data_IF_800416597181
#
_entry.id   IF_800416597181
#
_cell.length_a   1.000
_cell.length_b   1.000
_cell.length_c   1.000
_cell.angle_alpha   90.00
_cell.angle_beta   90.00
_cell.angle_gamma   90.00
#
_symmetry.space_group_name_H-M   'P 1'
#
loop_
_entity.id
_entity.type
_entity.pdbx_description
1 polymer ?
#
# COMPACT_ATOMS: atom_id res chain seq x y z
N UNK A 1 2.77 0.68 -28.14
CA UNK A 1 2.34 -0.89 -27.80
C UNK A 1 2.14 -0.49 -26.38
N UNK A 2 1.13 -0.46 -26.20
CA UNK A 2 0.64 -0.70 -24.43
C UNK A 2 0.78 -2.05 -24.34
N UNK A 3 1.93 -2.33 -23.57
CA UNK A 3 2.47 -3.95 -23.08
C UNK A 3 1.03 -3.99 -22.07
N UNK A 4 0.19 -4.51 -22.55
CA UNK A 4 -0.88 -5.15 -21.23
C UNK A 4 0.06 -6.51 -20.60
N UNK A 5 1.01 -5.36 -19.52
CA UNK A 5 0.87 -6.44 -18.28
C UNK A 5 0.02 -6.22 -16.97
N UNK A 6 -0.46 -7.44 -16.60
CA UNK A 6 -1.24 -8.01 -16.14
C UNK A 6 -0.25 -8.82 -14.59
N UNK A 7 -0.30 -8.13 -13.51
CA UNK A 7 0.31 -9.22 -12.56
C UNK A 7 -0.28 -10.52 -12.17
N UNK A 8 1.00 -11.46 -12.58
CA UNK A 8 0.15 -12.98 -11.81
C UNK A 8 -0.47 -13.13 -10.23
N UNK A 9 -1.26 -13.66 -10.05
CA UNK A 9 -1.53 -14.03 -8.77
C UNK A 9 -0.22 -14.36 -7.86
N UNK A 10 -0.39 -13.46 -6.55
CA UNK A 10 0.93 -13.45 -5.67
C UNK A 10 2.09 -12.79 -6.39
N UNK A 11 2.67 -12.02 -7.18
CA UNK A 11 3.08 -11.17 -7.58
C UNK A 11 3.47 -10.84 -6.26
N UNK A 12 4.71 -10.99 -6.40
CA UNK A 12 6.06 -9.87 -4.83
C UNK A 12 5.97 -10.76 -4.08
N UNK A 13 4.98 -11.63 -3.39
CA UNK A 13 4.94 -12.11 -2.13
C UNK A 13 6.03 -12.26 -1.41
N UNK A 14 6.72 -13.16 -1.76
CA UNK A 14 8.08 -13.58 -1.54
C UNK A 14 9.06 -12.54 -0.95
N UNK A 15 8.97 -11.53 -2.11
CA UNK A 15 9.82 -10.67 -1.93
C UNK A 15 9.47 -9.39 -0.38
N UNK A 16 8.42 -9.49 -0.63
CA UNK A 16 7.35 -8.54 0.14
C UNK A 16 8.01 -9.20 1.66
N UNK A 17 7.48 -10.13 2.01
CA UNK A 17 8.03 -10.66 2.72
C UNK A 17 9.31 -11.02 3.09
N UNK A 18 10.86 -11.09 2.87
CA UNK A 18 11.62 -10.88 2.76
C UNK A 18 11.81 -9.29 3.37
N UNK A 19 11.43 -8.19 2.26
CA UNK A 19 11.76 -7.03 2.97
C UNK A 19 11.11 -6.39 4.33
N UNK A 20 10.22 -7.44 4.66
CA UNK A 20 9.90 -6.90 6.29
C UNK A 20 10.19 -7.62 7.15
N UNK A 21 10.99 -8.90 6.81
CA UNK A 21 12.11 -8.96 7.48
C UNK A 21 13.20 -8.82 7.48
N UNK A 22 13.53 -7.57 6.93
CA UNK A 22 14.58 -6.83 6.49
C UNK A 22 14.29 -5.25 7.29
N UNK A 23 13.23 -4.97 7.13
CA UNK A 23 13.12 -3.88 8.24
C UNK A 23 12.16 -2.94 7.43
N UNK A 24 11.67 -3.16 6.38
CA UNK A 24 10.91 -2.54 5.52
C UNK A 24 9.61 -2.59 5.84
N UNK A 25 9.08 -2.80 7.00
CA UNK A 25 7.44 -3.08 7.34
C UNK A 25 6.86 -1.48 7.02
N UNK A 26 7.31 -0.91 7.79
CA UNK A 26 6.83 1.14 7.45
C UNK A 26 6.17 0.92 5.72
N UNK A 27 7.47 1.47 5.31
CA UNK A 27 7.29 0.84 3.79
C UNK A 27 6.22 0.34 2.91
N UNK A 28 6.01 -1.00 3.22
CA UNK A 28 5.57 -1.96 2.71
C UNK A 28 3.93 -1.85 3.23
N UNK A 29 3.88 -1.04 4.80
CA UNK A 29 2.58 -1.35 4.63
C UNK A 29 2.03 0.68 4.25
N UNK A 30 2.53 1.86 3.75
CA UNK A 30 2.64 2.59 3.15
C UNK A 30 2.00 2.42 2.08
N UNK A 31 2.87 1.41 1.02
CA UNK A 31 2.77 0.98 -0.26
C UNK A 31 1.54 0.49 -0.32
N UNK A 32 0.94 -0.30 0.95
CA UNK A 32 -0.51 -1.12 0.99
C UNK A 32 -1.42 -0.36 0.82
N UNK A 33 -1.58 1.07 1.45
CA UNK A 33 -2.36 1.61 1.90
C UNK A 33 -2.80 2.63 0.59
N UNK A 34 -1.60 2.90 -0.19
CA UNK A 34 -1.72 3.98 -1.71
C UNK A 34 -2.55 3.14 -1.64
N UNK A 35 -2.27 1.83 -2.39
CA UNK A 35 -2.77 0.47 -3.78
C UNK A 35 -4.16 0.72 -3.00
N UNK A 36 -4.51 0.71 -1.80
CA UNK A 36 -6.02 0.68 -1.55
C UNK A 36 -7.09 2.10 -1.74
N UNK A 37 -5.86 3.03 -1.46
CA UNK A 37 -6.70 3.93 -1.57
C UNK A 37 -7.29 4.48 -2.78
N UNK A 38 -5.96 4.02 -4.04
CA UNK A 38 -6.35 4.22 -5.11
C UNK A 38 -7.21 3.88 -5.65
N UNK A 39 -7.51 2.34 -5.15
CA UNK A 39 -8.56 1.27 -5.48
C UNK A 39 -10.08 1.99 -5.15
N UNK A 40 -10.16 2.53 -3.50
CA UNK A 40 -11.32 3.05 -3.35
C UNK A 40 -11.93 4.07 -4.46
N UNK A 41 -10.62 5.36 -5.03
CA UNK A 41 -11.05 6.63 -5.43
C UNK A 41 -11.28 6.46 -6.96
N UNK A 42 -11.14 5.15 -7.63
CA UNK A 42 -11.61 4.37 -8.69
C UNK A 42 -12.60 4.18 -8.94
N UNK A 43 -13.11 3.79 -7.70
CA UNK A 43 -14.27 3.02 -7.88
C UNK A 43 -15.70 4.09 -7.24
N UNK A 44 -15.19 4.91 -6.73
CA UNK A 44 -16.11 6.16 -6.55
C UNK A 44 -15.85 7.70 -7.76
N UNK A 45 -14.77 7.47 -8.12
CA UNK A 45 -15.11 8.56 -9.51
C UNK A 45 -15.10 7.93 -11.04
N UNK A 46 -15.25 6.66 -10.90
CA UNK A 46 -15.43 5.75 -12.27
C UNK A 46 -14.14 6.16 -13.14
N UNK A 47 -13.54 7.56 -12.93
CA UNK A 47 -12.43 7.41 -13.84
C UNK A 47 -10.95 6.94 -13.01
N UNK A 48 -10.00 6.63 -14.43
CA UNK A 48 -8.60 5.71 -13.97
C UNK A 48 -7.66 6.78 -14.56
N UNK A 49 -6.87 7.22 -13.66
CA UNK A 49 -5.68 8.09 -14.05
C UNK A 49 -4.72 7.93 -13.78
N UNK A 50 -3.38 7.99 -13.97
CA UNK A 50 -2.26 7.95 -13.60
C UNK A 50 -2.06 8.35 -12.36
N UNK A 51 -1.72 7.84 -10.57
CA UNK A 51 -1.16 8.47 -9.63
C UNK A 51 0.06 8.63 -9.34
N UNK A 52 1.16 9.45 -8.93
CA UNK A 52 2.64 9.60 -8.62
C UNK A 52 2.52 8.97 -6.88
N UNK A 53 2.72 7.87 -6.24
CA UNK A 53 3.79 7.83 -5.61
C UNK A 53 4.59 8.65 -4.80
N UNK A 54 4.79 9.45 -4.06
CA UNK A 54 5.10 10.48 -3.06
C UNK A 54 5.27 10.02 -2.19
N UNK A 55 6.69 9.55 -1.18
CA UNK A 55 7.11 9.40 -0.06
C UNK A 55 7.06 10.64 0.88
N UNK A 56 6.70 11.06 1.73
CA UNK A 56 6.23 11.78 2.63
C UNK A 56 7.23 11.55 4.10
N UNK A 57 7.89 10.63 4.19
CA UNK A 57 8.94 10.26 4.96
C UNK A 57 10.15 9.64 4.81
N UNK A 58 11.23 10.46 5.28
CA UNK A 58 12.68 9.75 5.16
C UNK A 58 12.61 8.20 5.09
N UNK A 59 11.97 7.70 6.04
CA UNK A 59 11.81 5.79 5.73
C UNK A 59 10.90 5.87 4.20
N UNK A 60 10.24 6.20 3.80
CA UNK A 60 9.93 5.92 2.77
C UNK A 60 10.15 6.31 1.58
N UNK A 61 11.23 7.02 1.35
CA UNK A 61 12.44 7.96 0.44
C UNK A 61 13.18 7.07 0.64
N UNK A 62 13.98 6.58 1.79
CA UNK A 62 14.70 5.42 1.87
C UNK A 62 14.81 4.23 1.00
N UNK A 63 13.08 3.56 1.17
CA UNK A 63 12.76 2.55 0.67
C UNK A 63 12.89 2.67 -0.80
N UNK A 64 12.67 3.83 -1.31
CA UNK A 64 12.29 4.17 -2.93
C UNK A 64 13.40 4.16 -3.34
N UNK A 65 14.77 4.16 -2.46
CA UNK A 65 16.18 4.23 -3.28
C UNK A 65 16.39 2.38 -3.45
N UNK A 66 15.57 1.71 -2.57
CA UNK A 66 16.52 0.48 -2.84
C UNK A 66 16.18 -0.39 -3.45
N UNK A 67 17.13 -1.52 -4.14
CA UNK A 67 16.62 -1.80 -5.34
C UNK A 67 15.88 -3.25 -5.29
N UNK A 68 15.55 -3.67 -4.32
CA UNK A 68 14.93 -5.04 -3.79
C UNK A 68 13.06 -4.42 -3.47
N UNK A 69 13.02 -3.37 -3.22
CA UNK A 69 11.64 -2.43 -2.86
C UNK A 69 11.78 -1.94 -4.40
N UNK A 70 12.28 -1.33 -4.86
CA UNK A 70 12.27 -1.14 -6.43
C UNK A 70 11.61 -1.95 -7.47
N UNK A 71 12.12 -3.25 -6.98
CA UNK A 71 11.84 -4.61 -7.53
C UNK A 71 10.25 -4.82 -7.71
N UNK A 72 10.66 -4.68 -6.37
CA UNK A 72 8.97 -4.82 -5.97
C UNK A 72 7.66 -4.24 -6.45
N UNK A 73 8.02 -2.82 -6.75
CA UNK A 73 7.28 -1.94 -7.45
C UNK A 73 6.57 -2.37 -8.98
N UNK A 74 8.01 -2.90 -9.72
CA UNK A 74 7.77 -3.46 -10.64
C UNK A 74 6.79 -4.66 -10.60
N UNK A 75 6.83 -5.66 -9.98
CA UNK A 75 6.17 -6.67 -9.86
C UNK A 75 4.84 -6.84 -9.96
N UNK A 76 4.50 -5.60 -8.86
CA UNK A 76 3.48 -5.14 -8.60
C UNK A 76 2.56 -4.51 -9.36
N UNK A 77 3.22 -3.93 -10.50
CA UNK A 77 2.81 -3.07 -11.99
C UNK A 77 2.98 -1.90 -12.10
N UNK A 78 3.89 -0.98 -10.92
CA UNK A 78 3.93 0.56 -11.31
C UNK A 78 5.22 0.46 -11.62
N UNK A 79 5.15 1.96 -12.53
CA UNK A 79 6.07 2.06 -13.58
C UNK A 79 7.27 3.07 -12.96
N UNK A 80 8.11 2.99 -13.29
CA UNK A 80 9.53 3.57 -12.66
C UNK A 80 9.30 5.57 -13.73
N UNK A 81 10.08 6.23 -12.87
CA UNK A 81 9.68 7.61 -13.44
C UNK A 81 10.27 7.67 -15.08
N UNK A 82 9.50 8.07 -16.10
CA UNK A 82 9.75 7.78 -16.98
C UNK A 82 11.41 8.54 -18.07
N UNK A 83 11.38 9.58 -17.32
CA UNK A 83 13.05 10.66 -17.54
C UNK A 83 13.55 11.21 -16.48
N UNK A 84 14.44 11.92 -16.40
CA UNK A 84 14.60 13.14 -15.57
C UNK A 84 14.02 13.82 -15.20
N UNK A 85 13.09 14.00 -16.34
CA UNK A 85 11.63 14.91 -15.76
C UNK A 85 10.55 14.70 -14.84
N UNK A 86 10.64 13.20 -14.68
CA UNK A 86 9.90 12.72 -13.41
C UNK A 86 10.53 12.64 -12.64
N UNK A 87 9.67 12.59 -10.92
CA UNK A 87 10.44 12.18 -10.19
C UNK A 87 10.02 11.06 -9.31
N UNK A 88 8.32 10.29 -9.57
CA UNK A 88 7.95 10.00 -8.41
C UNK A 88 7.87 8.64 -9.67
N UNK A 89 7.29 7.47 -8.56
CA UNK A 89 7.03 6.02 -9.56
C UNK A 89 5.64 6.55 -9.46
N UNK A 90 4.75 5.55 -10.38
CA UNK A 90 3.11 5.56 -10.43
C UNK A 90 2.29 4.42 -10.47
N UNK A 91 1.40 4.44 -9.82
CA UNK A 91 0.20 3.82 -10.17
C UNK A 91 -0.47 3.64 -11.58
N UNK A 92 -0.38 2.94 -12.73
CA UNK A 92 -0.53 3.17 -13.84
C UNK A 92 -2.15 3.42 -13.90
N UNK A 93 -3.26 3.83 -14.89
CA UNK A 93 -4.11 4.08 -15.15
C UNK A 93 -4.89 2.51 -15.86
N UNK A 94 -4.08 1.74 -16.01
CA UNK A 94 -4.37 0.61 -16.51
C UNK A 94 -4.57 -0.30 -15.72
N UNK A 95 -4.48 0.09 -13.88
CA UNK A 95 -4.49 -1.09 -13.14
C UNK A 95 -6.00 -0.95 -12.64
N UNK A 96 -6.98 -1.87 -12.80
CA UNK A 96 -8.04 -2.07 -12.44
C UNK A 96 -8.55 -1.85 -10.72
N UNK A 97 -8.92 -1.42 -9.53
CA UNK A 97 -9.61 -1.31 -8.33
C UNK A 97 -9.11 -2.65 -7.75
N UNK A 98 -10.14 -4.00 -8.67
CA UNK A 98 -9.69 -5.39 -8.10
C UNK A 98 -8.10 -5.73 -8.18
N UNK A 99 -7.13 -5.36 -9.59
CA UNK A 99 -6.22 -5.54 -9.37
C UNK A 99 -5.22 -4.76 -7.88
N UNK A 100 -5.28 -3.66 -7.92
CA UNK A 100 -5.07 -2.65 -7.22
C UNK A 100 -4.72 -3.67 -5.43
N UNK A 101 -5.98 -3.98 -5.17
CA UNK A 101 -6.49 -4.87 -3.96
C UNK A 101 -5.51 -5.99 -3.82
N UNK A 102 -5.52 -6.90 -5.08
CA UNK A 102 -4.54 -7.88 -5.26
C UNK A 102 -3.40 -7.69 -4.86
N UNK A 103 -2.33 -6.92 -5.51
CA UNK A 103 -1.16 -5.93 -5.19
C UNK A 103 -1.18 -5.75 -3.71
N UNK A 104 -2.25 -5.06 -3.06
CA UNK A 104 -2.31 -4.48 -1.86
C UNK A 104 -2.10 -6.12 -0.89
N UNK A 105 -2.82 -6.95 -0.91
CA UNK A 105 -2.98 -8.20 -0.14
C UNK A 105 -1.63 -9.03 -0.36
N UNK A 106 -1.03 -8.94 -1.60
CA UNK A 106 0.46 -10.07 -1.40
C UNK A 106 1.43 -8.97 -1.23
N UNK A 107 1.22 -7.62 0.01
CA UNK A 107 2.20 -6.83 0.57
C UNK A 107 1.57 -7.36 2.10
N UNK A 108 0.63 -7.39 2.37
CA UNK A 108 0.11 -7.65 3.74
C UNK A 108 0.46 -8.87 4.01
N UNK A 109 1.48 -8.63 5.23
CA UNK A 109 2.04 -9.46 6.34
C UNK A 109 0.54 -9.99 7.31
N UNK A 110 -0.26 -10.85 7.02
CA UNK A 110 -0.78 -11.64 8.16
C UNK A 110 -0.10 -12.24 9.30
N UNK A 111 0.50 -11.62 10.08
CA UNK A 111 0.77 -11.87 11.29
C UNK A 111 -0.49 -12.33 12.25
N UNK A 112 -0.69 -13.28 12.86
CA UNK A 112 -1.77 -13.44 14.16
C UNK A 112 -2.29 -12.51 14.19
N UNK A 113 -3.43 -12.00 14.12
CA UNK A 113 -3.98 -10.73 14.51
C UNK A 113 -3.94 -10.62 15.43
N UNK A 114 -3.60 -9.86 15.88
CA UNK A 114 -3.02 -8.78 17.75
C UNK A 114 -4.44 -8.15 17.54
N UNK A 115 -5.64 -8.83 18.42
CA UNK A 115 -6.95 -7.91 18.99
C UNK A 115 -6.39 -6.90 19.56
N UNK A 116 -6.63 -5.79 18.74
CA UNK A 116 -7.18 -4.52 19.42
C UNK A 116 -8.55 -4.65 19.56
N UNK A 117 -8.81 -5.24 21.00
CA UNK A 117 -9.44 -4.90 21.89
C UNK A 117 -9.34 -4.74 23.11
N UNK A 118 -8.15 -4.11 23.28
CA UNK A 118 -8.53 -2.73 25.07
C UNK A 118 -8.98 -1.84 24.28
N UNK A 119 -10.24 -1.47 24.43
CA UNK A 119 -11.19 -0.36 24.68
C UNK A 119 -11.47 0.10 26.07
N UNK A 120 -10.28 0.42 26.82
CA UNK A 120 -11.22 0.09 28.38
C UNK A 120 -12.62 1.26 28.27
N UNK A 121 -13.23 0.40 29.13
CA UNK A 121 -14.68 0.68 29.59
C UNK A 121 -14.97 2.18 29.75
N UNK A 122 -15.66 3.08 29.20
CA UNK A 122 -15.94 4.70 30.01
C UNK A 122 -16.18 4.22 31.55
N UNK A 123 -15.48 5.24 32.47
CA UNK A 123 -15.87 5.11 34.00
C UNK A 123 -17.92 5.27 33.80
N UNK A 124 -18.52 4.42 34.25
CA UNK A 124 -19.32 5.11 34.66
C UNK A 124 -19.76 5.95 36.11
N UNK A 125 -20.29 7.16 35.43
CA UNK A 125 -20.84 7.91 35.73
C UNK A 125 -21.61 7.83 37.64
N UNK A 126 -21.44 8.12 38.49
CA UNK A 126 -22.10 8.20 39.66
C UNK A 126 -23.70 8.55 39.43
N UNK A 127 -24.88 8.07 39.51
CA UNK A 127 -25.86 8.29 39.45
C UNK A 127 -26.57 9.13 40.30
N UNK A 128 -26.66 10.45 40.72
CA UNK A 128 -27.07 11.42 41.36
C UNK A 128 -28.16 10.92 42.25
N UNK A 129 -28.14 9.97 43.61
CA UNK A 129 -29.57 9.88 43.97
C UNK A 129 -29.28 10.89 44.72
N UNK A 130 -30.63 11.72 44.28
CA UNK A 130 -31.30 12.97 45.25
C UNK A 130 -32.71 12.31 45.48
N UNK A 131 -32.95 12.09 47.16
CA UNK A 131 -33.84 12.08 47.73
C UNK A 131 -33.61 11.55 49.19
#
# INVERSE_FOLDING_TARGET
MEEHWVPKEGAGQDLAQHLHQEGLAGPLRWLENCLQRVAGDREEDGVSHPVPLVPLTEENEDAMEDRRFQTLLRQLGLRPPASEQESFWRIPAALTPQQLRRAAASITHRGPSGSHQDLPEPPRCPQEQTA
#
